data_IF_441611232491
#
_entry.id   IF_441611232491
#
_cell.length_a   1.000
_cell.length_b   1.000
_cell.length_c   1.000
_cell.angle_alpha   90.00
_cell.angle_beta   90.00
_cell.angle_gamma   90.00
#
_symmetry.space_group_name_H-M   'P 1'
#
loop_
_entity.id
_entity.type
_entity.pdbx_description
1 polymer ?
#
# COMPACT_ATOMS: atom_id res chain seq x y z
N UNK A 1 -15.90 -26.21 25.69
CA UNK A 1 -15.15 -26.35 24.80
C UNK A 1 -15.47 -25.46 23.31
N UNK A 2 -15.53 -24.37 23.87
CA UNK A 2 -16.10 -22.60 22.28
C UNK A 2 -14.84 -21.86 22.53
N UNK A 3 -14.68 -21.53 23.29
CA UNK A 3 -14.34 -20.34 23.91
C UNK A 3 -12.43 -20.12 23.47
N UNK A 4 -11.84 -21.62 23.86
CA UNK A 4 -10.40 -21.58 22.70
C UNK A 4 -10.26 -21.87 21.38
N UNK A 5 -11.83 -22.21 20.77
CA UNK A 5 -11.98 -22.66 19.43
C UNK A 5 -11.97 -20.64 18.98
N UNK A 6 -12.83 -20.47 19.46
CA UNK A 6 -12.54 -18.87 18.94
C UNK A 6 -11.32 -17.91 19.37
N UNK A 7 -10.58 -18.34 20.59
CA UNK A 7 -9.82 -17.56 20.49
C UNK A 7 -8.35 -17.83 19.35
N UNK A 8 -8.37 -19.57 19.17
CA UNK A 8 -7.21 -19.91 18.14
C UNK A 8 -7.84 -19.17 16.81
N UNK A 9 -9.35 -19.22 16.04
CA UNK A 9 -9.53 -18.29 15.53
C UNK A 9 -9.22 -16.88 15.12
N UNK A 10 -9.41 -16.41 15.97
CA UNK A 10 -8.68 -14.62 16.27
C UNK A 10 -7.36 -14.64 16.40
N UNK A 11 -6.64 -15.59 16.67
CA UNK A 11 -5.13 -15.26 16.53
C UNK A 11 -4.75 -15.78 15.32
N UNK A 12 -5.59 -16.76 14.37
CA UNK A 12 -5.02 -17.29 12.76
C UNK A 12 -5.15 -16.20 12.12
N UNK A 13 -6.12 -15.36 12.32
CA UNK A 13 -6.96 -14.19 11.67
C UNK A 13 -6.17 -12.85 11.72
N UNK A 14 -5.47 -12.75 12.82
CA UNK A 14 -4.61 -11.65 13.35
C UNK A 14 -3.13 -12.00 12.63
N UNK A 15 -3.13 -13.48 12.94
CA UNK A 15 -1.57 -13.29 12.04
C UNK A 15 -1.02 -14.02 10.83
N UNK A 16 -2.14 -14.75 10.31
CA UNK A 16 -2.20 -14.97 8.78
C UNK A 16 -3.00 -13.51 7.97
N UNK A 17 -4.22 -12.95 8.19
CA UNK A 17 -4.91 -11.89 7.43
C UNK A 17 -4.41 -10.92 7.47
N UNK A 18 -4.14 -10.29 8.71
CA UNK A 18 -3.41 -8.63 8.62
C UNK A 18 -2.32 -8.49 8.04
N UNK A 19 -1.70 -9.21 8.20
CA UNK A 19 0.27 -9.40 7.86
C UNK A 19 -0.31 -9.78 5.90
N UNK A 20 -1.30 -10.65 5.73
CA UNK A 20 -1.53 -10.30 4.00
C UNK A 20 -1.93 -8.98 3.73
N UNK A 21 -2.62 -8.47 4.18
CA UNK A 21 -3.57 -6.79 4.18
C UNK A 21 -2.38 -5.94 4.54
N UNK A 22 -1.24 -6.08 5.49
CA UNK A 22 -0.03 -5.03 6.13
C UNK A 22 0.75 -5.34 5.20
N UNK A 23 1.21 -6.46 4.58
CA UNK A 23 2.72 -6.54 3.43
C UNK A 23 2.51 -6.36 2.46
N UNK A 24 1.48 -5.90 1.72
CA UNK A 24 1.60 -5.93 0.41
C UNK A 24 0.69 -5.31 -0.27
N UNK A 25 0.91 -3.77 -0.20
CA UNK A 25 0.78 -3.04 -1.53
C UNK A 25 2.24 -1.64 -1.12
N UNK A 26 3.07 -2.31 -1.59
CA UNK A 26 4.38 -1.65 -2.07
C UNK A 26 4.31 0.25 -2.13
N UNK A 27 4.34 0.35 -0.71
CA UNK A 27 4.28 1.68 -0.25
C UNK A 27 6.60 2.09 -0.77
N UNK A 28 6.94 0.98 -0.52
CA UNK A 28 8.31 0.71 -0.30
C UNK A 28 8.68 0.83 -2.01
N UNK A 29 7.91 0.70 -3.10
CA UNK A 29 8.32 0.93 -5.03
C UNK A 29 7.72 2.22 -4.80
N UNK A 30 6.91 2.76 -4.09
CA UNK A 30 6.69 4.24 -4.39
C UNK A 30 7.73 5.03 -4.20
N UNK A 31 8.14 4.99 -2.55
CA UNK A 31 9.15 5.49 -2.32
C UNK A 31 10.61 5.27 -3.06
N UNK A 32 11.26 4.04 -3.23
CA UNK A 32 11.75 3.79 -4.33
C UNK A 32 12.03 4.66 -5.58
N UNK A 33 10.89 4.79 -6.29
CA UNK A 33 10.71 5.51 -7.57
C UNK A 33 10.73 7.06 -7.33
N UNK A 34 11.19 7.64 -5.98
CA UNK A 34 10.99 9.32 -5.88
C UNK A 34 9.64 9.22 -5.57
N UNK A 35 8.28 8.69 -5.87
CA UNK A 35 7.04 9.05 -5.81
C UNK A 35 6.70 9.58 -4.69
N UNK A 36 5.51 10.35 -4.61
CA UNK A 36 4.92 10.85 -3.07
C UNK A 36 3.29 10.29 -3.32
N UNK A 37 3.01 9.66 -2.36
CA UNK A 37 1.67 9.25 -2.02
C UNK A 37 0.75 10.31 -1.72
N UNK A 38 -0.17 10.55 -2.67
CA UNK A 38 -1.15 12.20 -2.82
C UNK A 38 -2.70 11.40 -2.74
N UNK A 39 -4.04 12.06 -2.79
CA UNK A 39 -5.08 11.71 -3.55
C UNK A 39 -5.34 11.85 -4.73
N UNK A 40 -4.55 12.64 -5.42
CA UNK A 40 -4.83 12.52 -6.92
C UNK A 40 -3.46 13.08 -7.33
N UNK A 41 -3.01 12.87 -8.38
CA UNK A 41 -1.78 13.49 -9.09
C UNK A 41 -2.27 14.45 -9.86
N UNK A 42 -0.52 15.20 -9.62
CA UNK A 42 -0.67 16.87 -10.28
C UNK A 42 -0.72 16.50 -11.81
N UNK A 43 -1.21 17.42 -12.98
CA UNK A 43 -1.16 17.08 -14.37
C UNK A 43 0.39 16.98 -14.34
N UNK A 44 1.43 17.32 -13.83
CA UNK A 44 2.45 16.99 -14.61
C UNK A 44 3.32 15.94 -13.95
N UNK A 45 2.59 15.20 -13.06
CA UNK A 45 3.27 13.50 -12.03
C UNK A 45 2.14 13.19 -12.60
N UNK A 46 2.45 11.24 -12.68
CA UNK A 46 1.82 9.98 -13.27
C UNK A 46 1.50 9.57 -12.17
N UNK A 47 0.45 8.54 -12.06
CA UNK A 47 0.36 7.83 -11.19
C UNK A 47 0.63 6.17 -11.79
N UNK A 48 1.46 6.02 -11.03
CA UNK A 48 2.05 4.23 -11.07
C UNK A 48 1.88 3.36 -10.29
N UNK A 49 1.10 3.30 -9.14
CA UNK A 49 0.30 2.78 -8.40
C UNK A 49 -0.56 3.13 -6.98
N UNK A 50 -1.02 2.62 -6.03
CA UNK A 50 -1.16 2.65 -5.37
C UNK A 50 -0.12 2.62 -3.66
N UNK A 51 -0.94 3.81 -2.43
CA UNK A 51 -0.54 3.77 -1.16
C UNK A 51 -1.16 2.87 0.18
N UNK A 52 -0.46 2.61 0.84
CA UNK A 52 -1.42 1.69 1.86
C UNK A 52 -2.24 2.32 2.51
N UNK A 53 -2.74 3.47 2.48
CA UNK A 53 -4.07 4.08 2.93
C UNK A 53 -4.93 4.09 1.36
N UNK A 54 -6.16 3.36 1.75
CA UNK A 54 -7.40 3.46 1.21
C UNK A 54 -7.49 5.11 0.58
N UNK A 55 -7.42 5.38 -1.09
CA UNK A 55 -7.88 7.04 -1.80
C UNK A 55 -6.53 7.15 -1.06
N UNK A 56 -5.44 6.91 -1.40
CA UNK A 56 -4.03 7.54 -2.23
C UNK A 56 -3.37 6.65 -2.71
N UNK A 57 -2.86 7.13 -3.88
CA UNK A 57 -2.32 6.78 -5.23
C UNK A 57 -0.84 7.10 -5.04
N UNK A 58 0.36 6.55 -5.69
CA UNK A 58 1.64 6.84 -5.75
C UNK A 58 1.75 7.54 -7.07
N UNK A 59 2.48 8.82 -7.17
CA UNK A 59 2.49 10.30 -7.83
C UNK A 59 3.68 10.23 -8.39
N UNK A 60 4.28 10.07 -9.67
CA UNK A 60 5.97 10.24 -9.22
C UNK A 60 6.12 11.43 -10.39
N UNK A 61 6.88 12.28 -10.64
CA UNK A 61 7.07 13.42 -11.09
C UNK A 61 7.36 12.59 -12.83
N UNK A 62 7.07 12.93 -13.94
CA UNK A 62 7.54 12.91 -15.61
C UNK A 62 8.82 12.91 -15.15
N UNK A 63 9.53 12.25 -15.17
CA UNK A 63 11.11 12.40 -15.59
C UNK A 63 10.90 12.96 -17.30
N UNK A 64 10.61 14.28 -17.62
CA UNK A 64 10.95 14.69 -18.69
C UNK A 64 12.21 14.11 -18.97
N UNK A 65 12.68 13.07 -19.32
CA UNK A 65 13.97 12.56 -19.85
C UNK A 65 14.72 13.87 -20.52
N UNK A 66 15.62 14.69 -19.87
CA UNK A 66 16.35 15.18 -20.40
C UNK A 66 17.10 15.31 -21.48
N UNK A 67 16.44 15.63 -22.51
CA UNK A 67 16.96 15.44 -23.81
C UNK A 67 18.47 15.87 -23.88
#
# INVERSE_FOLDING_TARGET
>A
MKTFYYFLRFLCFVTLILPVTCTLMDADRCIKLNGRCKKDCHRSERRIDSCFLPNKVCCIKRLLDKY
#
